data_IF_125108849386
#
_entry.id   IF_125108849386
#
_cell.length_a   1.000
_cell.length_b   1.000
_cell.length_c   1.000
_cell.angle_alpha   90.00
_cell.angle_beta   90.00
_cell.angle_gamma   90.00
#
_symmetry.space_group_name_H-M   'P 1'
#
loop_
_entity.id
_entity.type
_entity.pdbx_description
1 polymer ?
#
# COMPACT_ATOMS: atom_id res chain seq x y z
N UNK A 1 31.66 21.00 -1.91
CA UNK A 1 31.25 19.20 -1.61
C UNK A 1 30.33 19.30 -0.46
N UNK A 2 29.23 18.52 -1.28
CA UNK A 2 27.84 17.88 -0.14
C UNK A 2 28.43 16.57 0.04
N UNK A 3 28.51 16.86 1.26
CA UNK A 3 28.24 15.06 2.11
C UNK A 3 27.13 14.89 1.30
N UNK A 4 27.91 13.51 1.12
CA UNK A 4 26.26 12.22 0.91
C UNK A 4 26.56 11.68 2.78
N UNK A 5 25.51 12.81 3.07
CA UNK A 5 25.28 11.79 4.15
C UNK A 5 24.55 10.66 3.58
N UNK A 6 24.76 9.05 4.31
CA UNK A 6 24.12 7.81 3.64
C UNK A 6 22.83 8.39 4.71
N UNK A 7 21.62 7.56 3.69
CA UNK A 7 20.39 8.25 4.12
C UNK A 7 19.67 7.07 5.30
N UNK A 8 20.65 6.67 5.79
CA UNK A 8 20.18 5.85 7.26
C UNK A 8 21.22 6.56 8.37
N UNK A 9 21.62 7.56 8.21
CA UNK A 9 22.37 8.63 9.27
C UNK A 9 21.29 9.46 9.50
N UNK A 10 20.18 9.91 8.39
CA UNK A 10 19.32 10.79 8.75
C UNK A 10 18.29 10.19 9.42
N UNK A 11 18.05 8.80 9.35
CA UNK A 11 17.16 8.35 10.52
C UNK A 11 17.11 8.30 11.86
N UNK A 12 18.52 8.66 11.96
CA UNK A 12 19.54 8.85 13.35
C UNK A 12 19.24 9.65 13.48
N UNK A 13 18.82 10.90 12.82
CA UNK A 13 19.63 12.56 13.23
C UNK A 13 18.22 13.17 14.18
N UNK A 14 17.09 12.67 13.75
CA UNK A 14 15.81 12.83 14.35
C UNK A 14 15.77 13.14 15.69
N UNK A 15 15.41 14.01 16.46
CA UNK A 15 14.99 14.74 17.85
C UNK A 15 13.73 13.70 18.65
N UNK A 16 13.09 12.90 17.53
CA UNK A 16 11.38 12.58 18.12
C UNK A 16 11.71 11.35 17.70
N UNK A 17 10.69 10.28 18.14
CA UNK A 17 10.39 9.35 17.92
C UNK A 17 10.06 9.08 16.97
N UNK A 18 9.86 8.05 16.34
CA UNK A 18 9.64 7.70 14.52
C UNK A 18 8.14 7.31 14.78
N UNK A 19 7.09 7.54 13.87
CA UNK A 19 5.36 7.24 14.44
C UNK A 19 5.39 5.80 14.44
N UNK A 20 6.10 4.78 13.77
CA UNK A 20 5.33 3.56 13.19
C UNK A 20 5.80 2.83 14.99
N UNK A 21 6.71 3.38 15.28
CA UNK A 21 7.29 3.25 16.64
C UNK A 21 6.67 3.58 17.63
N UNK A 22 6.00 4.75 17.35
CA UNK A 22 4.92 5.27 18.44
C UNK A 22 3.24 4.54 18.23
N UNK A 23 3.34 4.52 17.38
CA UNK A 23 2.00 3.86 17.42
C UNK A 23 1.88 2.38 17.72
N UNK A 24 2.90 1.35 17.64
CA UNK A 24 2.60 0.47 18.53
C UNK A 24 2.78 0.51 19.77
N UNK A 25 3.29 1.61 20.25
CA UNK A 25 3.63 0.99 21.89
C UNK A 25 2.95 2.31 22.62
N UNK A 26 3.51 3.61 22.05
CA UNK A 26 3.01 5.30 23.07
C UNK A 26 1.57 5.58 22.46
N UNK A 27 1.24 5.39 21.40
CA UNK A 27 -0.24 5.95 21.16
C UNK A 27 -1.37 5.62 21.32
N UNK A 28 -1.46 4.31 22.18
CA UNK A 28 -2.15 3.56 22.80
C UNK A 28 -2.51 3.76 24.46
N UNK A 29 -1.86 4.83 24.67
CA UNK A 29 -2.18 5.34 25.79
C UNK A 29 -3.04 6.88 25.44
N UNK A 30 -4.14 7.00 26.16
CA UNK A 30 -5.07 7.95 26.66
C UNK A 30 -4.42 9.40 26.27
N UNK A 31 -3.44 9.64 26.97
CA UNK A 31 -2.74 10.29 27.27
C UNK A 31 -2.35 11.21 26.23
N UNK A 32 -1.83 9.98 24.88
CA UNK A 32 -1.76 10.55 23.79
C UNK A 32 -2.46 10.53 22.53
N UNK A 33 -3.65 10.75 22.71
CA UNK A 33 -4.72 11.12 21.99
C UNK A 33 -4.90 12.36 20.77
N UNK A 34 -4.47 13.45 21.63
CA UNK A 34 -4.29 14.29 20.62
C UNK A 34 -3.31 14.41 19.33
N UNK A 35 -2.61 13.55 19.72
CA UNK A 35 -1.58 12.87 18.46
C UNK A 35 -2.43 12.48 17.40
N UNK A 36 -3.03 11.47 18.14
CA UNK A 36 -4.00 10.64 16.57
C UNK A 36 -5.35 11.84 16.25
N UNK A 37 -5.75 12.34 17.05
CA UNK A 37 -6.70 13.19 17.17
C UNK A 37 -6.40 14.03 15.67
N UNK A 38 -5.27 14.77 15.94
CA UNK A 38 -4.59 15.91 15.33
C UNK A 38 -4.01 15.13 13.97
N UNK A 39 -3.84 14.15 13.53
CA UNK A 39 -3.19 13.36 12.43
C UNK A 39 -4.82 12.99 11.67
N UNK A 40 -5.61 12.17 12.37
CA UNK A 40 -6.81 12.15 12.01
C UNK A 40 -8.09 12.81 11.27
N UNK A 41 -7.76 13.93 12.00
CA UNK A 41 -8.43 15.44 11.89
C UNK A 41 -8.05 15.77 10.49
N UNK A 42 -6.40 15.88 10.42
CA UNK A 42 -5.74 16.69 9.13
C UNK A 42 -6.23 15.40 7.86
N UNK A 43 -6.36 14.34 8.32
CA UNK A 43 -6.71 12.73 6.94
C UNK A 43 -7.78 13.45 6.46
N UNK A 44 -8.70 13.44 7.68
CA UNK A 44 -9.93 12.75 7.35
C UNK A 44 -11.08 14.31 6.64
N UNK A 45 -10.11 15.48 6.85
CA UNK A 45 -10.72 16.95 6.65
C UNK A 45 -11.91 17.12 7.71
N UNK A 46 -11.81 16.63 8.68
CA UNK A 46 -12.65 17.02 10.16
C UNK A 46 -12.44 16.33 11.06
N UNK A 47 -13.05 17.57 12.08
CA UNK A 47 -13.24 17.26 13.55
C UNK A 47 -12.80 16.03 14.29
N UNK A 48 -11.94 14.99 14.16
CA UNK A 48 -11.64 13.70 15.35
C UNK A 48 -11.71 14.15 16.70
N UNK A 49 -12.89 12.90 17.34
CA UNK A 49 -12.40 13.16 18.83
C UNK A 49 -12.53 11.37 19.27
N UNK A 50 -11.27 10.78 19.67
CA UNK A 50 -11.24 9.56 19.94
C UNK A 50 -11.86 9.29 21.51
N UNK A 51 -12.92 8.93 21.00
CA UNK A 51 -13.74 8.17 22.45
C UNK A 51 -13.00 6.91 23.57
N UNK A 52 -12.72 6.12 22.64
CA UNK A 52 -12.01 5.10 23.18
C UNK A 52 -10.89 3.81 22.11
N UNK A 53 -10.06 3.53 22.47
CA UNK A 53 -9.34 2.37 21.58
C UNK A 53 -9.94 1.37 22.30
N UNK A 54 -10.35 0.31 20.91
CA UNK A 54 -10.61 -1.06 21.40
C UNK A 54 -9.49 -2.16 21.13
N UNK A 55 -9.69 -3.01 22.01
CA UNK A 55 -9.03 -3.99 21.94
C UNK A 55 -9.33 -4.94 20.75
N UNK A 56 -8.38 -5.09 19.26
CA UNK A 56 -8.05 -5.79 18.48
C UNK A 56 -8.28 -7.32 18.71
N UNK A 57 -8.24 -8.01 19.84
CA UNK A 57 -7.97 -9.30 20.32
C UNK A 57 -9.25 -9.82 20.55
N UNK A 58 -9.99 -9.79 19.41
CA UNK A 58 -11.48 -10.80 19.16
C UNK A 58 -11.43 -11.62 18.49
N UNK A 59 -11.17 -12.94 19.01
CA UNK A 59 -11.65 -14.25 18.42
C UNK A 59 -10.30 -14.92 17.95
N UNK A 60 -9.39 -15.87 18.45
CA UNK A 60 -9.39 -16.89 18.16
C UNK A 60 -10.26 -17.74 18.66
N UNK A 61 -11.01 -18.65 17.79
CA UNK A 61 -11.63 -20.08 18.03
C UNK A 61 -10.94 -21.00 17.49
N UNK A 62 -10.14 -20.99 16.34
CA UNK A 62 -9.26 -22.06 16.07
C UNK A 62 -8.35 -21.81 15.77
N UNK A 63 -6.92 -22.71 16.00
CA UNK A 63 -5.57 -22.66 15.47
C UNK A 63 -5.16 -22.04 14.38
N UNK A 64 -5.59 -22.34 13.13
CA UNK A 64 -5.53 -21.58 11.64
C UNK A 64 -6.57 -20.35 11.63
N UNK A 65 -7.03 -19.64 12.15
CA UNK A 65 -7.61 -18.12 12.39
C UNK A 65 -6.67 -17.34 11.92
N UNK A 66 -6.61 -16.46 10.80
CA UNK A 66 -5.78 -15.70 10.29
C UNK A 66 -5.72 -14.57 11.22
N UNK A 67 -4.52 -14.35 12.46
CA UNK A 67 -4.84 -13.49 13.66
C UNK A 67 -3.96 -12.07 13.06
N UNK A 68 -5.46 -11.34 13.30
CA UNK A 68 -4.78 -10.18 12.52
C UNK A 68 -4.95 -9.31 13.87
N UNK A 69 -3.78 -8.80 14.25
CA UNK A 69 -3.51 -8.06 15.55
C UNK A 69 -3.55 -6.32 14.48
N UNK A 70 -4.29 -5.61 14.48
CA UNK A 70 -4.33 -4.66 14.29
C UNK A 70 -3.56 -3.99 14.89
N UNK A 71 -2.77 -2.53 14.46
CA UNK A 71 -2.10 -1.68 14.96
C UNK A 71 -2.90 -0.35 15.86
N UNK A 72 -4.23 -0.01 15.85
CA UNK A 72 -4.65 0.86 16.76
C UNK A 72 -6.08 0.74 15.69
N UNK A 73 -7.16 0.05 16.49
CA UNK A 73 -8.89 0.46 16.55
C UNK A 73 -9.20 1.24 17.55
N UNK A 74 -9.72 3.12 17.03
CA UNK A 74 -10.34 3.64 17.64
C UNK A 74 -11.85 3.60 17.45
N UNK A 75 -12.71 3.76 18.11
CA UNK A 75 -14.15 4.65 18.21
C UNK A 75 -14.45 6.19 18.03
N UNK A 76 -14.41 6.79 17.43
CA UNK A 76 -14.62 8.17 17.47
C UNK A 76 -15.46 8.53 18.28
N UNK A 77 -16.02 9.82 18.27
CA UNK A 77 -17.32 10.50 19.25
C UNK A 77 -18.67 10.07 18.31
N UNK A 78 -18.50 9.67 16.87
CA UNK A 78 -19.42 9.33 16.30
C UNK A 78 -20.12 8.52 16.67
N UNK A 79 -19.05 7.10 16.84
CA UNK A 79 -19.34 5.54 17.01
C UNK A 79 -18.63 5.33 15.51
N UNK A 80 -17.96 5.66 14.99
CA UNK A 80 -17.00 5.34 13.59
C UNK A 80 -16.38 4.41 13.96
N UNK A 81 -15.87 3.36 13.69
CA UNK A 81 -14.12 2.86 13.67
C UNK A 81 -13.62 2.98 12.80
N UNK A 82 -12.20 3.09 13.37
CA UNK A 82 -11.06 3.97 12.47
C UNK A 82 -10.21 3.32 12.60
N UNK A 83 -9.35 1.81 11.51
CA UNK A 83 -8.32 1.29 11.92
C UNK A 83 -7.27 1.66 11.16
N UNK A 84 -6.16 1.73 12.34
CA UNK A 84 -4.97 2.20 11.47
C UNK A 84 -4.09 1.10 11.53
N UNK A 85 -3.40 0.94 10.09
CA UNK A 85 -2.15 -0.07 10.40
C UNK A 85 -1.18 0.37 9.38
N UNK A 86 0.08 0.02 10.40
CA UNK A 86 1.55 0.47 9.82
C UNK A 86 2.36 -0.33 9.22
N UNK A 87 3.02 -0.59 7.80
CA UNK A 87 3.73 -1.51 7.66
C UNK A 87 4.64 -1.20 6.58
N UNK A 88 5.74 -1.72 6.94
CA UNK A 88 7.28 -1.86 7.02
C UNK A 88 7.63 -3.05 6.13
N UNK A 89 7.09 -3.80 6.15
CA UNK A 89 7.40 -4.78 5.06
C UNK A 89 6.71 -5.28 4.10
N UNK A 90 7.03 -5.60 2.89
CA UNK A 90 6.34 -5.92 1.60
C UNK A 90 5.60 -6.65 1.40
N UNK A 91 4.19 -6.13 0.91
CA UNK A 91 3.10 -7.40 1.62
C UNK A 91 2.12 -7.55 -0.14
N UNK A 92 2.63 -8.53 -0.63
CA UNK A 92 1.94 -8.78 -2.45
C UNK A 92 0.56 -8.80 -2.19
N UNK A 93 -0.38 -9.15 -1.22
CA UNK A 93 -1.90 -9.24 -1.16
C UNK A 93 -2.35 -8.21 0.19
N UNK A 94 -1.45 -6.74 -0.27
CA UNK A 94 -2.06 -6.28 1.05
C UNK A 94 -3.70 -5.42 0.43
N UNK A 95 -3.93 -5.21 -0.78
CA UNK A 95 -4.70 -4.60 -0.81
C UNK A 95 -6.31 -5.46 0.06
N UNK A 96 -6.15 -7.22 -0.45
CA UNK A 96 -6.79 -7.87 0.15
C UNK A 96 -6.68 -7.90 1.06
N UNK A 97 -5.41 -7.67 2.42
CA UNK A 97 -5.60 -7.24 3.93
C UNK A 97 -6.37 -5.94 4.05
N UNK A 98 -6.11 -5.20 3.37
CA UNK A 98 -6.84 -4.06 4.16
C UNK A 98 -8.56 -4.20 3.58
N UNK A 99 -9.34 -5.27 2.73
CA UNK A 99 -10.82 -5.33 2.44
C UNK A 99 -11.10 -6.54 3.63
N UNK A 100 -9.62 -7.34 4.04
CA UNK A 100 -10.19 -8.19 5.05
C UNK A 100 -10.74 -7.80 6.30
N UNK A 101 -9.36 -6.90 6.51
CA UNK A 101 -9.30 -5.99 8.16
C UNK A 101 -10.81 -5.06 8.04
N UNK A 102 -11.22 -4.61 7.07
CA UNK A 102 -12.45 -3.74 7.53
C UNK A 102 -13.81 -4.66 7.11
N UNK A 103 -13.87 -5.74 6.14
CA UNK A 103 -14.70 -6.70 6.37
C UNK A 103 -15.25 -7.46 7.70
N UNK A 104 -13.93 -7.85 8.25
CA UNK A 104 -14.20 -8.24 10.02
C UNK A 104 -14.66 -6.95 10.67
N UNK A 105 -14.48 -5.92 10.82
CA UNK A 105 -15.31 -5.10 11.75
C UNK A 105 -16.30 -4.71 11.45
N UNK A 106 -16.76 -4.62 9.95
CA UNK A 106 -18.07 -4.50 9.60
C UNK A 106 -19.03 -5.75 10.36
N UNK A 107 -18.86 -7.08 10.43
CA UNK A 107 -19.42 -7.99 10.84
C UNK A 107 -19.05 -8.19 12.43
N UNK A 108 -17.97 -8.04 12.82
CA UNK A 108 -18.08 -8.14 14.57
C UNK A 108 -18.66 -7.09 15.57
N UNK A 109 -18.85 -5.83 14.74
CA UNK A 109 -19.75 -4.55 15.30
C UNK A 109 -21.10 -4.52 15.33
N UNK A 110 -21.62 -5.67 14.46
CA UNK A 110 -23.15 -5.87 14.31
C UNK A 110 -23.42 -7.14 15.17
N UNK A 111 -24.39 -6.89 15.83
CA UNK A 111 -24.76 -8.32 16.81
C UNK A 111 -26.55 -9.29 15.83
N UNK A 112 -26.28 -10.33 16.43
CA UNK A 112 -27.37 -10.81 15.83
C UNK A 112 -28.60 -10.49 16.38
N UNK A 113 -29.40 -10.41 15.44
CA UNK A 113 -31.15 -9.38 15.63
C UNK A 113 -31.09 -7.79 15.54
N UNK A 114 -29.97 -6.95 15.15
CA UNK A 114 -29.69 -6.04 14.67
C UNK A 114 -30.16 -5.48 13.05
N UNK A 115 -30.95 -4.47 13.14
CA UNK A 115 -31.41 -4.14 11.46
C UNK A 115 -29.82 -4.07 11.11
N UNK A 116 -29.70 -3.72 9.25
CA UNK A 116 -28.27 -3.19 8.78
C UNK A 116 -27.90 -1.40 8.73
N UNK A 117 -29.03 -1.02 9.28
CA UNK A 117 -28.84 0.64 9.38
C UNK A 117 -28.27 0.35 10.64
N UNK A 118 -27.59 -0.48 11.30
CA UNK A 118 -26.11 -0.14 12.90
C UNK A 118 -25.41 -0.93 12.15
N UNK A 119 -25.23 -1.04 11.21
CA UNK A 119 -23.74 -1.35 10.41
C UNK A 119 -22.75 -0.07 10.95
N UNK A 120 -22.02 0.20 11.26
CA UNK A 120 -20.86 1.01 11.75
C UNK A 120 -19.92 1.61 10.19
N UNK A 121 -19.97 2.66 10.33
CA UNK A 121 -18.89 3.07 9.68
C UNK A 121 -17.39 2.50 9.94
N UNK A 122 -16.76 2.11 8.78
CA UNK A 122 -15.58 2.02 8.86
C UNK A 122 -14.25 3.38 8.26
N UNK A 123 -13.69 3.76 8.66
CA UNK A 123 -11.91 4.55 7.99
C UNK A 123 -10.93 3.09 8.30
N UNK A 124 -10.89 2.71 6.99
CA UNK A 124 -9.26 2.05 7.11
C UNK A 124 -8.24 2.66 6.98
N UNK A 125 -7.13 3.21 7.75
CA UNK A 125 -5.91 4.20 7.28
C UNK A 125 -4.49 3.37 7.61
N UNK A 126 -4.56 3.42 6.18
CA UNK A 126 -2.99 2.20 6.08
C UNK A 126 -1.56 3.64 5.25
N UNK A 127 -0.75 3.20 6.59
CA UNK A 127 0.56 3.66 6.94
C UNK A 127 1.43 2.86 6.34
N UNK A 128 1.92 2.92 4.73
CA UNK A 128 3.22 2.26 4.35
C UNK A 128 4.19 2.84 3.94
N UNK A 129 5.27 1.88 4.32
CA UNK A 129 6.65 1.94 4.08
C UNK A 129 6.80 1.60 2.80
N UNK A 130 6.15 1.09 1.96
CA UNK A 130 7.06 0.20 0.90
C UNK A 130 6.15 0.96 -0.25
N UNK A 131 6.54 0.15 -1.37
CA UNK A 131 5.96 0.67 -2.78
C UNK A 131 4.72 -0.56 -2.99
N UNK A 132 3.65 0.30 -2.90
CA UNK A 132 2.31 -0.46 -3.01
C UNK A 132 1.52 -0.02 -4.41
N UNK A 133 1.29 -0.90 -5.17
CA UNK A 133 0.76 0.04 -6.79
C UNK A 133 1.49 0.52 -7.52
N UNK A 134 0.58 0.64 -8.26
CA UNK A 134 1.35 1.86 -9.20
C UNK A 134 0.50 3.34 -9.42
N UNK A 135 0.80 4.66 -8.99
CA UNK A 135 0.62 5.64 -8.91
C UNK A 135 1.73 7.17 -8.14
N UNK A 136 1.41 8.17 -8.78
CA UNK A 136 2.37 9.80 -8.52
C UNK A 136 1.85 9.92 -7.33
N UNK A 137 0.78 9.72 -7.03
CA UNK A 137 0.30 10.46 -5.56
C UNK A 137 1.30 9.67 -4.52
N UNK A 138 1.08 9.88 -3.04
CA UNK A 138 1.15 9.73 -1.98
C UNK A 138 0.17 9.50 -1.57
N UNK A 139 -0.93 10.05 -1.41
CA UNK A 139 -2.03 9.56 -0.10
C UNK A 139 -3.27 9.51 -1.50
N UNK A 140 -3.74 8.32 -1.51
CA UNK A 140 -4.58 7.73 -1.86
C UNK A 140 -5.85 7.65 -1.03
N UNK A 141 -7.32 8.20 -1.37
CA UNK A 141 -8.45 7.99 -1.04
C UNK A 141 -8.94 7.02 -1.80
N UNK A 142 -9.37 5.69 -1.09
CA UNK A 142 -10.64 4.98 -2.11
C UNK A 142 -11.82 5.09 -1.23
N UNK A 143 -13.24 4.95 -1.96
CA UNK A 143 -14.55 4.95 -1.25
C UNK A 143 -15.66 4.64 -2.43
N UNK A 144 -16.70 3.72 -2.00
CA UNK A 144 -17.66 3.35 -2.54
C UNK A 144 -18.34 4.35 -3.45
N UNK A 145 -18.32 3.84 -4.64
CA UNK A 145 -19.11 4.46 -5.71
C UNK A 145 -19.95 3.55 -6.86
N UNK A 146 -21.21 4.00 -6.89
CA UNK A 146 -21.77 3.18 -7.50
C UNK A 146 -22.38 3.83 -9.44
N UNK A 147 -21.40 3.91 -10.41
CA UNK A 147 -21.80 4.13 -11.75
C UNK A 147 -22.37 3.92 -12.41
N UNK A 148 -23.58 4.16 -12.89
CA UNK A 148 -24.70 3.55 -14.32
C UNK A 148 -23.65 3.07 -15.20
N UNK A 149 -24.09 2.05 -15.22
CA UNK A 149 -22.89 1.64 -16.96
C UNK A 149 -23.62 1.87 -17.97
N UNK A 150 -24.83 2.33 -18.51
CA UNK A 150 -25.66 3.25 -19.66
C UNK A 150 -25.21 4.61 -19.31
N UNK A 151 -25.74 5.26 -17.95
CA UNK A 151 -25.68 6.42 -18.46
C UNK A 151 -24.40 7.09 -17.82
N UNK A 152 -23.52 6.73 -17.06
CA UNK A 152 -22.41 6.97 -16.34
C UNK A 152 -22.65 7.60 -14.95
N UNK A 153 -24.36 8.33 -14.68
CA UNK A 153 -24.30 8.60 -13.35
C UNK A 153 -23.77 8.09 -12.15
N UNK A 154 -23.84 8.72 -11.03
CA UNK A 154 -23.03 8.22 -10.06
C UNK A 154 -24.45 8.04 -9.09
N UNK A 155 -24.75 6.74 -8.38
CA UNK A 155 -26.01 7.03 -7.56
C UNK A 155 -26.16 7.53 -6.46
N UNK A 156 -26.93 8.23 -6.32
CA UNK A 156 -27.56 8.68 -4.97
C UNK A 156 -28.20 8.31 -3.96
N UNK A 157 -28.48 8.66 -2.59
CA UNK A 157 -29.30 8.76 -1.19
C UNK A 157 -30.36 9.17 -2.12
N UNK A 158 -31.56 8.56 -1.66
CA UNK A 158 -32.94 10.01 -1.72
C UNK A 158 -32.89 10.60 -0.40
N UNK A 159 -33.69 12.15 -0.52
CA UNK A 159 -33.77 12.39 0.47
C UNK A 159 -34.10 11.75 1.72
N UNK A 160 -35.26 10.80 2.16
CA UNK A 160 -35.51 10.50 2.77
C UNK A 160 -34.25 9.50 3.40
N UNK A 161 -33.02 8.62 2.75
CA UNK A 161 -32.22 8.34 2.90
C UNK A 161 -31.35 8.98 3.79
N UNK A 162 -30.78 10.33 3.34
CA UNK A 162 -30.07 11.08 3.59
C UNK A 162 -30.30 12.14 4.69
N UNK A 163 -31.48 12.14 5.14
CA UNK A 163 -32.35 12.27 6.59
C UNK A 163 -32.10 11.13 7.63
N UNK A 164 -32.47 10.41 6.90
CA UNK A 164 -32.43 8.98 8.05
C UNK A 164 -31.29 8.99 8.33
N UNK A 165 -29.83 8.60 7.47
CA UNK A 165 -28.43 8.07 7.78
C UNK A 165 -27.63 9.42 7.83
N UNK A 166 -28.32 10.38 7.81
CA UNK A 166 -27.89 11.50 8.08
C UNK A 166 -26.27 11.83 7.30
N UNK A 167 -25.81 11.63 6.10
CA UNK A 167 -24.94 11.65 5.04
C UNK A 167 -25.32 11.56 3.88
N UNK A 168 -24.58 12.76 3.31
CA UNK A 168 -25.29 12.98 1.85
C UNK A 168 -24.78 12.22 0.81
N UNK A 169 -24.02 11.19 1.00
CA UNK A 169 -23.33 10.72 -0.27
C UNK A 169 -23.45 8.84 0.05
N UNK A 170 -23.55 7.93 -0.60
CA UNK A 170 -23.35 6.36 -0.37
C UNK A 170 -22.45 5.96 0.13
N UNK A 171 -21.16 6.46 -0.40
CA UNK A 171 -19.53 6.45 -0.01
C UNK A 171 -19.78 6.63 1.55
N UNK A 172 -20.33 7.56 2.15
CA UNK A 172 -20.55 7.87 3.67
C UNK A 172 -21.17 6.42 4.40
N UNK A 173 -21.76 5.53 4.12
CA UNK A 173 -22.35 4.60 3.98
C UNK A 173 -21.80 3.46 4.36
N UNK A 174 -20.94 3.28 3.38
CA UNK A 174 -19.62 2.20 3.15
C UNK A 174 -18.20 2.40 3.55
N UNK A 175 -17.18 1.27 4.37
CA UNK A 175 -16.31 1.68 4.31
C UNK A 175 -15.24 2.63 3.48
N UNK A 176 -14.59 3.34 4.06
CA UNK A 176 -13.22 4.51 3.40
C UNK A 176 -11.94 4.04 3.43
N UNK A 177 -11.15 4.15 2.30
CA UNK A 177 -9.81 3.46 2.89
C UNK A 177 -8.94 4.81 2.62
N UNK A 178 -8.12 4.81 3.22
CA UNK A 178 -6.73 5.87 3.05
C UNK A 178 -5.69 4.92 2.99
N UNK A 179 -4.80 5.33 2.12
CA UNK A 179 -3.35 4.86 1.84
C UNK A 179 -2.05 5.84 1.60
N UNK A 180 -1.39 5.65 2.82
CA UNK A 180 -0.62 6.36 2.66
C UNK A 180 1.24 6.08 2.29
N UNK A 181 1.67 6.46 1.18
CA UNK A 181 3.00 5.60 0.63
C UNK A 181 4.13 6.89 1.10
N UNK A 182 4.08 6.77 1.92
CA UNK A 182 5.10 7.51 2.84
C UNK A 182 6.93 7.99 2.73
N UNK A 183 6.99 6.59 2.10
CA UNK A 183 8.28 7.25 1.53
C UNK A 183 8.72 7.59 0.26
N UNK A 184 7.64 7.88 -0.59
CA UNK A 184 7.54 8.61 -1.62
C UNK A 184 7.20 10.13 -1.96
N UNK A 185 6.80 10.42 -0.37
CA UNK A 185 6.97 11.64 -0.26
C UNK A 185 8.28 12.08 -0.18
N UNK A 186 8.78 13.18 -1.31
CA UNK A 186 10.42 14.05 -1.53
C UNK A 186 10.26 15.52 -1.99
N UNK A 187 9.32 15.89 -1.32
CA UNK A 187 8.98 17.38 -1.30
C UNK A 187 8.92 17.89 -0.18
N UNK A 188 9.18 19.57 -0.44
CA UNK A 188 8.52 20.35 0.81
C UNK A 188 7.39 20.35 1.17
N UNK A 189 6.89 19.94 2.59
CA UNK A 189 5.49 20.16 3.05
C UNK A 189 4.71 21.49 2.67
N UNK A 190 3.37 21.56 2.32
CA UNK A 190 2.61 23.09 1.78
C UNK A 190 1.14 22.53 2.50
N UNK A 191 0.97 21.79 2.73
CA UNK A 191 -0.07 21.85 3.43
C UNK A 191 -0.44 20.79 4.45
N UNK A 192 -1.25 20.56 6.14
CA UNK A 192 -1.23 19.87 7.25
C UNK A 192 -0.99 18.90 7.04
N UNK A 193 -1.52 18.00 5.52
CA UNK A 193 -1.29 16.80 5.82
C UNK A 193 -0.10 16.53 5.23
N UNK A 194 0.65 17.22 4.14
CA UNK A 194 1.92 17.02 3.98
C UNK A 194 3.22 17.15 5.39
N UNK A 195 2.50 18.09 5.99
CA UNK A 195 3.14 18.25 7.54
C UNK A 195 3.84 17.02 8.31
N UNK A 196 2.46 16.01 8.26
CA UNK A 196 1.93 14.77 8.83
C UNK A 196 2.91 13.90 8.00
N UNK A 197 2.66 14.00 6.72
CA UNK A 197 3.28 13.02 5.81
C UNK A 197 4.54 12.84 5.92
N UNK A 198 5.67 14.33 5.83
CA UNK A 198 7.08 14.30 6.60
C UNK A 198 7.42 13.69 7.32
N UNK A 199 6.57 14.24 8.97
CA UNK A 199 6.58 13.52 9.96
C UNK A 199 6.99 11.86 9.95
N UNK A 200 5.85 11.03 9.30
CA UNK A 200 5.64 9.79 9.06
C UNK A 200 7.06 9.41 8.01
N UNK A 201 7.80 10.31 7.21
CA UNK A 201 8.97 9.85 6.56
C UNK A 201 9.77 9.62 6.87
N UNK A 202 10.05 11.10 7.49
CA UNK A 202 11.72 11.42 8.22
C UNK A 202 11.79 10.78 9.85
N UNK A 203 10.69 10.95 10.31
CA UNK A 203 10.12 10.91 11.55
C UNK A 203 10.89 12.49 12.55
N UNK A 204 10.99 13.24 11.65
CA UNK A 204 10.82 14.44 12.21
C UNK A 204 10.01 15.70 11.66
N UNK A 205 9.90 16.68 13.24
CA UNK A 205 8.62 17.53 12.92
C UNK A 205 9.34 18.88 13.00
N UNK A 206 9.13 19.76 11.52
CA UNK A 206 9.77 21.05 11.48
C UNK A 206 9.38 21.75 12.63
N UNK A 207 9.95 23.17 12.85
CA UNK A 207 9.46 23.68 13.47
C UNK A 207 8.51 24.52 13.47
N UNK A 208 8.20 24.93 12.43
CA UNK A 208 6.92 25.81 11.52
C UNK A 208 5.77 25.05 11.31
N UNK A 209 5.99 23.69 11.89
CA UNK A 209 4.55 22.63 11.18
C UNK A 209 3.76 23.05 12.33
N UNK A 210 2.72 23.59 11.66
CA UNK A 210 0.71 23.81 12.45
C UNK A 210 0.11 23.01 11.88
N UNK A 211 0.18 21.70 11.61
CA UNK A 211 -0.76 20.68 11.36
C UNK A 211 -1.35 20.29 12.88
N UNK A 212 -2.35 20.22 13.10
CA UNK A 212 -2.98 19.47 14.34
C UNK A 212 -2.67 18.26 14.94
N UNK A 213 -2.61 18.46 16.50
CA UNK A 213 -1.47 17.04 16.51
C UNK A 213 -0.18 17.42 16.44
N UNK A 214 0.41 17.61 15.82
CA UNK A 214 2.13 17.74 15.54
C UNK A 214 2.46 19.01 16.60
N UNK A 215 2.08 19.82 17.58
CA UNK A 215 2.54 20.20 18.70
C UNK A 215 2.37 19.11 19.71
N UNK A 216 1.34 18.71 19.98
CA UNK A 216 1.78 17.59 20.66
C UNK A 216 2.61 16.46 20.70
N UNK A 217 2.98 15.98 19.44
CA UNK A 217 3.88 14.89 19.15
C UNK A 217 4.86 15.68 19.49
N UNK A 218 5.53 16.90 19.07
CA UNK A 218 6.62 17.36 19.59
C UNK A 218 6.82 17.60 21.23
N UNK A 219 6.18 17.65 22.13
CA UNK A 219 5.82 17.57 23.09
C UNK A 219 6.39 16.35 23.77
N UNK A 220 5.23 15.27 23.13
CA UNK A 220 4.55 13.81 23.86
C UNK A 220 5.78 12.95 23.46
N UNK A 221 6.28 12.68 22.34
CA UNK A 221 7.71 12.01 21.40
C UNK A 221 8.71 12.48 20.97
N UNK A 222 9.30 12.89 22.53
CA UNK A 222 10.57 13.17 21.83
C UNK A 222 11.54 11.59 22.48
N UNK A 223 13.20 12.06 22.13
CA UNK A 223 13.43 11.11 22.80
C UNK A 223 14.61 10.32 23.80
N UNK A 224 14.54 12.03 24.40
CA UNK A 224 15.11 12.10 25.68
C UNK A 224 14.42 12.19 27.09
N UNK A 225 13.01 11.66 26.70
CA UNK A 225 11.77 11.26 27.42
C UNK A 225 11.78 9.56 27.48
N UNK A 226 12.66 9.03 26.89
CA UNK A 226 13.23 7.32 26.63
C UNK A 226 14.01 6.85 28.03
N UNK A 227 13.12 5.67 28.87
CA UNK A 227 14.61 5.02 29.40
C UNK A 227 15.77 4.40 28.83
N UNK A 228 16.90 4.30 29.24
CA UNK A 228 17.53 3.62 28.89
C UNK A 228 17.02 2.68 27.75
N UNK A 229 16.16 1.69 28.60
CA UNK A 229 16.35 0.05 27.78
C UNK A 229 14.68 0.47 26.67
N UNK A 230 14.31 1.59 26.92
CA UNK A 230 13.22 2.00 25.67
C UNK A 230 13.93 2.27 24.48
N UNK A 231 15.29 3.61 25.04
CA UNK A 231 16.09 4.05 23.99
C UNK A 231 16.45 3.09 23.29
N UNK A 232 17.65 2.18 23.62
CA UNK A 232 18.16 0.88 23.19
C UNK A 232 16.97 -0.10 22.39
N UNK A 233 15.47 -0.49 22.66
CA UNK A 233 14.63 -1.42 21.79
C UNK A 233 14.40 -0.32 20.77
N UNK A 234 14.37 1.17 20.71
CA UNK A 234 14.17 2.11 19.30
C UNK A 234 15.22 1.94 18.68
N UNK A 235 16.20 1.82 19.05
CA UNK A 235 17.42 2.00 18.13
C UNK A 235 17.73 0.34 17.44
N UNK A 236 17.29 -0.67 18.03
CA UNK A 236 16.95 -1.87 17.54
C UNK A 236 16.29 -2.07 16.46
N UNK A 237 14.99 -1.15 16.54
CA UNK A 237 14.26 -1.15 15.42
C UNK A 237 14.72 -0.18 13.97
N UNK A 238 15.51 0.67 14.55
CA UNK A 238 15.73 1.84 13.46
C UNK A 238 16.82 0.68 12.58
N UNK A 239 17.63 -0.24 13.15
CA UNK A 239 18.71 -1.31 12.71
C UNK A 239 17.83 -2.06 12.20
N UNK A 240 16.99 -2.44 12.71
CA UNK A 240 16.09 -3.68 11.81
C UNK A 240 15.32 -3.05 10.29
N UNK A 241 14.73 -1.75 10.72
CA UNK A 241 14.46 -1.18 9.31
C UNK A 241 15.27 -0.87 7.77
N UNK A 242 16.50 -0.75 8.65
CA UNK A 242 17.51 -0.24 7.60
C UNK A 242 18.02 -1.53 7.01
N UNK A 243 18.36 -2.59 7.85
CA UNK A 243 18.29 -4.14 7.73
C UNK A 243 17.59 -4.64 6.28
N UNK A 244 15.98 -3.92 7.12
CA UNK A 244 15.00 -4.49 5.91
C UNK A 244 15.19 -3.79 4.75
N UNK A 245 15.40 -2.59 4.76
CA UNK A 245 15.03 -1.74 3.22
C UNK A 245 16.86 -2.43 2.25
N UNK A 246 17.97 -2.58 2.85
CA UNK A 246 18.95 -3.29 2.42
C UNK A 246 18.62 -4.80 1.45
N UNK A 247 17.87 -5.72 2.68
CA UNK A 247 17.05 -7.14 1.94
C UNK A 247 16.57 -7.10 0.67
N UNK A 248 15.05 -5.86 0.65
CA UNK A 248 14.54 -5.42 -0.09
C UNK A 248 15.14 -4.79 -1.44
N UNK A 249 16.50 -4.06 -1.18
CA UNK A 249 16.79 -3.35 -2.58
C UNK A 249 17.61 -4.38 -3.41
N UNK A 250 18.53 -5.65 -2.24
CA UNK A 250 19.63 -6.69 -2.95
C UNK A 250 18.24 -7.87 -3.50
N UNK A 251 17.37 -8.17 -3.03
CA UNK A 251 16.41 -9.04 -3.68
C UNK A 251 15.72 -8.69 -4.99
N UNK A 252 15.22 -7.35 -5.19
CA UNK A 252 14.99 -6.39 -6.18
C UNK A 252 16.33 -6.23 -7.17
N UNK A 253 17.72 -5.93 -6.97
CA UNK A 253 18.52 -5.92 -8.07
C UNK A 253 18.71 -7.74 -8.47
N UNK A 254 18.62 -8.69 -7.59
CA UNK A 254 18.98 -10.17 -8.02
C UNK A 254 17.63 -10.22 -8.81
N UNK A 255 16.72 -10.09 -8.41
CA UNK A 255 15.31 -10.57 -9.54
C UNK A 255 15.45 -9.66 -10.74
N UNK A 256 15.73 -8.42 -10.59
CA UNK A 256 16.36 -8.06 -12.14
C UNK A 256 16.97 -8.49 -12.91
N UNK A 257 17.91 -8.57 -12.10
CA UNK A 257 19.16 -9.59 -12.90
C UNK A 257 18.98 -11.21 -13.37
N UNK A 258 18.03 -11.47 -12.82
CA UNK A 258 17.53 -13.17 -13.21
C UNK A 258 16.68 -12.89 -14.36
N UNK A 259 15.70 -11.90 -14.01
CA UNK A 259 14.83 -11.66 -15.43
C UNK A 259 15.06 -11.25 -16.69
N UNK A 260 16.51 -10.21 -16.58
CA UNK A 260 17.27 -9.79 -17.21
C UNK A 260 18.29 -11.20 -18.70
N UNK A 261 18.50 -12.27 -17.64
CA UNK A 261 19.27 -13.23 -17.73
C UNK A 261 18.19 -14.02 -18.62
N UNK A 262 17.06 -14.15 -18.04
CA UNK A 262 16.20 -15.73 -18.84
C UNK A 262 15.57 -14.58 -19.77
N UNK A 263 15.18 -13.46 -20.06
CA UNK A 263 14.97 -12.72 -21.31
C UNK A 263 15.68 -12.87 -22.00
N UNK A 264 17.35 -12.70 -21.64
CA UNK A 264 17.81 -12.91 -22.89
C UNK A 264 18.24 -14.12 -23.73
N UNK A 265 18.45 -15.23 -23.12
CA UNK A 265 18.21 -16.67 -23.30
C UNK A 265 17.22 -17.10 -23.91
N UNK A 266 15.67 -16.62 -23.42
CA UNK A 266 14.19 -16.73 -23.72
C UNK A 266 14.44 -15.99 -25.60
N UNK A 267 14.93 -14.70 -25.50
CA UNK A 267 14.89 -14.14 -27.07
C UNK A 267 16.52 -14.40 -28.03
N UNK A 268 17.03 -14.93 -27.17
CA UNK A 268 17.96 -16.03 -28.01
C UNK A 268 17.61 -17.30 -28.49
N UNK A 269 17.00 -17.83 -27.94
CA UNK A 269 16.68 -19.38 -28.41
C UNK A 269 15.45 -18.73 -29.52
N UNK A 270 14.05 -18.07 -29.34
CA UNK A 270 13.49 -17.78 -29.84
C UNK A 270 14.13 -16.82 -30.96
N UNK A 271 15.13 -16.15 -31.24
CA UNK A 271 15.22 -15.51 -32.52
C UNK A 271 16.03 -16.58 -33.38
N UNK A 272 16.72 -17.80 -32.61
CA UNK A 272 17.40 -18.48 -33.34
C UNK A 272 16.67 -19.32 -33.80
N UNK A 273 15.42 -19.91 -33.48
CA UNK A 273 14.07 -20.70 -33.91
C UNK A 273 13.42 -20.65 -35.09
N UNK A 274 13.55 -18.34 -34.86
CA UNK A 274 13.16 -17.99 -36.47
C UNK A 274 13.47 -17.60 -37.35
N UNK A 275 15.05 -17.24 -36.86
CA UNK A 275 16.20 -16.88 -37.70
C UNK A 275 16.05 -18.58 -38.84
N UNK A 276 16.29 -19.67 -38.32
CA UNK A 276 15.97 -21.51 -38.93
C UNK A 276 15.20 -21.62 -39.60
N UNK A 277 13.88 -21.37 -39.49
CA UNK A 277 12.63 -20.98 -40.37
C UNK A 277 12.73 -20.09 -41.28
N UNK A 278 12.94 -19.13 -40.92
CA UNK A 278 13.19 -17.89 -42.17
C UNK A 278 14.32 -18.64 -43.38
N UNK A 279 15.65 -19.32 -42.52
CA UNK A 279 16.44 -19.32 -43.42
C UNK A 279 16.06 -21.00 -44.48
N UNK A 280 15.38 -21.88 -44.00
CA UNK A 280 14.85 -22.82 -44.15
C UNK A 280 13.97 -22.56 -45.91
N UNK A 281 13.20 -21.07 -45.53
CA UNK A 281 12.06 -20.50 -46.40
C UNK A 281 12.51 -19.82 -46.98
N UNK A 282 13.29 -19.35 -46.82
CA UNK A 282 14.20 -18.56 -48.46
C UNK A 282 15.04 -19.70 -49.01
N UNK A 283 15.66 -20.19 -48.66
CA UNK A 283 15.88 -21.70 -49.79
C UNK A 283 15.41 -22.68 -49.90
N UNK A 284 13.63 -22.96 -49.59
CA UNK A 284 13.01 -23.21 -49.99
C UNK A 284 12.51 -22.75 -51.81
N UNK A 285 12.31 -21.28 -51.42
CA UNK A 285 11.98 -20.35 -52.44
C UNK A 285 12.37 -20.47 -53.49
N UNK A 286 14.36 -19.97 -52.68
CA UNK A 286 15.47 -20.10 -53.72
C UNK A 286 15.30 -21.77 -54.39
N UNK A 287 15.48 -22.53 -54.60
CA UNK A 287 14.99 -23.99 -55.01
C UNK A 287 13.46 -24.28 -55.60
N UNK A 288 12.67 -23.76 -55.30
CA UNK A 288 11.56 -23.49 -56.32
C UNK A 288 11.82 -22.67 -57.35
N UNK A 289 12.31 -21.75 -57.51
CA UNK A 289 12.65 -20.43 -58.59
C UNK A 289 13.76 -21.13 -59.81
N UNK A 290 14.26 -22.26 -58.96
CA UNK A 290 15.21 -23.59 -59.91
C UNK A 290 14.33 -24.88 -60.68
N UNK A 291 12.95 -24.71 -60.58
CA UNK A 291 11.73 -25.67 -60.68
C UNK A 291 12.73 -27.10 -60.07
N UNK A 292 12.77 -26.89 -59.11
CA UNK A 292 13.37 -28.64 -58.06
C UNK A 292 12.03 -29.04 -57.76
N UNK A 293 11.72 -30.46 -57.70
CA UNK A 293 10.71 -30.85 -57.82
C UNK A 293 10.00 -30.55 -55.56
N UNK A 294 8.60 -30.65 -55.76
CA UNK A 294 8.33 -30.20 -54.02
C UNK A 294 8.66 -31.26 -52.89
N UNK A 295 8.77 -32.45 -53.56
CA UNK A 295 9.12 -33.30 -52.65
C UNK A 295 10.65 -33.48 -52.53
N UNK A 296 11.19 -33.16 -53.29
CA UNK A 296 13.02 -33.04 -53.03
C UNK A 296 12.98 -31.59 -51.90
N UNK A 297 12.39 -30.30 -52.20
CA UNK A 297 12.68 -29.20 -51.74
C UNK A 297 12.18 -29.43 -50.07
N UNK A 298 11.23 -30.48 -49.68
CA UNK A 298 10.30 -30.92 -48.64
C UNK A 298 11.59 -31.63 -47.83
N UNK A 299 12.15 -32.33 -48.51
CA UNK A 299 13.20 -33.64 -47.59
C UNK A 299 14.33 -32.71 -47.42
N UNK A 300 15.10 -31.62 -48.26
CA UNK A 300 16.04 -31.05 -47.91
C UNK A 300 15.59 -30.06 -46.56
N UNK A 301 14.56 -29.35 -46.57
CA UNK A 301 14.15 -28.19 -46.11
C UNK A 301 13.52 -28.99 -44.64
N UNK A 302 12.95 -29.91 -45.06
CA UNK A 302 11.67 -30.19 -44.18
C UNK A 302 10.53 -29.25 -43.52
N UNK A 303 10.54 -28.44 -44.42
CA UNK A 303 8.75 -28.14 -44.81
C UNK A 303 8.11 -29.12 -45.29
N UNK A 304 6.45 -28.64 -44.89
CA UNK A 304 5.91 -29.25 -45.93
C UNK A 304 5.60 -28.88 -47.26
N UNK A 305 4.69 -29.97 -48.10
CA UNK A 305 4.76 -29.66 -49.46
C UNK A 305 3.31 -28.20 -49.21
N UNK A 306 2.41 -28.35 -49.06
CA UNK A 306 1.83 -27.19 -48.75
C UNK A 306 2.27 -25.49 -47.77
N UNK A 307 3.46 -25.79 -47.20
CA UNK A 307 4.01 -24.42 -46.91
C UNK A 307 5.12 -24.07 -48.18
N UNK A 308 5.44 -25.33 -48.61
CA UNK A 308 6.47 -24.97 -50.10
C UNK A 308 5.64 -24.18 -51.17
N UNK A 309 4.31 -24.66 -51.56
CA UNK A 309 3.42 -24.14 -51.97
C UNK A 309 3.28 -22.83 -52.14
N UNK A 310 2.50 -22.85 -50.84
CA UNK A 310 2.07 -20.77 -50.14
C UNK A 310 3.91 -20.06 -50.22
N UNK A 311 4.77 -20.28 -50.16
CA UNK A 311 5.80 -19.77 -50.67
C UNK A 311 6.10 -18.99 -51.59
#
# INVERSE_FOLDING_TARGET
>A
MKENIKEGDELMASNYIRFDWAMKRLLRNKANFGVLEGFLTTLLNENIVIQKLLESESNQEEEFDKYNRVDILAENSKGELILIEVQNNNEYAYFQRMLFGTSKLVTEYINRGEGYEKVRKVYSVNIVYFSLGNGKDVVYHGKTEFRGIHQGDILELTPFQKQTFKVDAVSQLYPEYYILKVNDFNQIAKSPLEEWIYYLNTGDIPDNATAPGLTEARERLKLDRMTKDELNAYYRHLDNIVILRDNIYTERAEGRMEGRMEGRIEGRMEGQAEGRLEEKKASASKMKSLNIPFDTISQVTGLTIEEIKEL
#
